data_IF_978513714378
#
_entry.id   IF_978513714378
#
_cell.length_a   1.000
_cell.length_b   1.000
_cell.length_c   1.000
_cell.angle_alpha   90.00
_cell.angle_beta   90.00
_cell.angle_gamma   90.00
#
_symmetry.space_group_name_H-M   'P 1'
#
loop_
_entity.id
_entity.type
_entity.pdbx_description
1 polymer ?
#
# COMPACT_ATOMS: atom_id res chain seq x y z
N UNK A 1 5.68 11.64 -9.45
CA UNK A 1 5.26 10.12 -9.93
C UNK A 1 4.87 9.23 -9.41
N UNK A 2 6.22 8.36 -8.80
CA UNK A 2 6.66 7.07 -7.87
C UNK A 2 5.82 6.73 -7.26
N UNK A 3 4.65 8.04 -6.26
CA UNK A 3 4.30 7.87 -5.00
C UNK A 3 2.85 6.62 -5.44
N UNK A 4 2.17 7.21 -6.21
CA UNK A 4 0.98 6.52 -6.84
C UNK A 4 1.43 4.94 -7.03
N UNK A 5 2.11 4.49 -8.02
CA UNK A 5 2.68 3.21 -8.00
C UNK A 5 3.20 2.15 -6.98
N UNK A 6 3.57 3.31 -5.70
CA UNK A 6 3.85 1.96 -4.68
C UNK A 6 2.47 1.95 -3.91
N UNK A 7 1.20 2.53 -3.67
CA UNK A 7 -0.08 2.70 -3.04
C UNK A 7 -0.52 1.63 -3.85
N UNK A 8 -0.34 1.45 -5.46
CA UNK A 8 -1.67 0.15 -5.73
C UNK A 8 -0.72 -0.92 -6.05
N UNK A 9 0.64 -0.93 -5.70
CA UNK A 9 1.17 -2.07 -5.19
C UNK A 9 0.82 -2.65 -3.97
N UNK A 10 0.89 -1.87 -2.89
CA UNK A 10 0.51 -2.09 -1.64
C UNK A 10 -0.77 -3.37 -1.39
N UNK A 11 -1.51 -2.20 -2.65
CA UNK A 11 -2.65 -2.48 -2.19
C UNK A 11 -3.05 -4.25 -2.95
N UNK A 12 -2.92 -4.14 -3.91
CA UNK A 12 -2.20 -5.57 -4.90
C UNK A 12 -1.93 -6.77 -4.00
N UNK A 13 -0.38 -6.61 -3.27
CA UNK A 13 -0.04 -6.87 -1.99
C UNK A 13 -1.01 -7.60 -1.11
N UNK A 14 -2.04 -6.64 -0.98
CA UNK A 14 -2.86 -7.06 0.70
C UNK A 14 -4.00 -7.85 -0.03
N UNK A 15 -4.23 -7.14 -1.04
CA UNK A 15 -5.83 -7.90 -1.40
C UNK A 15 -5.23 -9.63 -1.67
N UNK A 16 -3.92 -9.90 -2.34
CA UNK A 16 -4.04 -11.14 -2.87
C UNK A 16 -3.77 -11.71 -1.21
N UNK A 17 -3.30 -11.36 -0.37
CA UNK A 17 -3.10 -12.08 1.27
C UNK A 17 -4.39 -12.09 1.73
N UNK A 18 -5.69 -11.41 1.35
CA UNK A 18 -7.23 -11.21 1.52
C UNK A 18 -7.70 -12.10 1.51
N UNK A 19 -6.90 -12.72 -0.27
CA UNK A 19 -7.75 -13.53 -0.77
C UNK A 19 -7.13 -15.21 -0.33
N UNK A 20 -5.98 -15.31 0.68
CA UNK A 20 -5.84 -16.07 1.10
C UNK A 20 -4.37 -16.56 0.73
N UNK A 21 -3.36 -15.82 -0.07
CA UNK A 21 -2.61 -16.13 -0.08
C UNK A 21 -1.40 -15.94 1.66
N UNK A 22 -0.19 -16.53 1.75
CA UNK A 22 0.47 -16.11 2.65
C UNK A 22 1.39 -14.64 2.56
N UNK A 23 1.84 -14.11 3.72
CA UNK A 23 2.78 -12.56 3.28
C UNK A 23 4.22 -12.90 2.24
N UNK A 24 4.27 -14.08 2.47
CA UNK A 24 5.80 -14.55 1.66
C UNK A 24 5.20 -15.31 0.20
N UNK A 25 3.84 -15.56 -0.41
CA UNK A 25 3.82 -15.78 -1.30
C UNK A 25 3.57 -14.53 -2.16
N UNK A 26 2.51 -13.86 -1.48
CA UNK A 26 2.33 -12.32 -1.80
C UNK A 26 3.55 -11.62 -2.37
N UNK A 27 4.95 -11.94 -1.18
CA UNK A 27 6.10 -11.18 -1.50
C UNK A 27 6.63 -11.41 -2.85
N UNK A 28 6.53 -12.83 -3.00
CA UNK A 28 7.37 -13.26 -4.65
C UNK A 28 6.51 -13.02 -5.43
N UNK A 29 5.23 -12.80 -5.58
CA UNK A 29 4.30 -12.84 -6.66
C UNK A 29 4.43 -11.19 -7.35
N UNK A 30 4.86 -10.30 -6.17
CA UNK A 30 4.77 -9.00 -6.76
C UNK A 30 6.33 -8.16 -6.73
N UNK A 31 7.56 -8.86 -6.42
CA UNK A 31 8.66 -8.59 -6.13
C UNK A 31 8.97 -7.70 -5.28
N UNK A 32 8.40 -7.85 -4.01
CA UNK A 32 8.41 -7.02 -3.09
C UNK A 32 9.25 -8.13 -1.37
N UNK A 33 9.69 -7.67 -0.50
CA UNK A 33 10.09 -8.18 0.63
C UNK A 33 9.28 -8.94 1.27
N UNK A 34 9.25 -10.12 2.12
CA UNK A 34 8.50 -10.08 2.76
C UNK A 34 8.55 -9.39 4.31
N UNK A 35 9.47 -9.58 4.40
CA UNK A 35 9.22 -8.01 5.74
C UNK A 35 8.35 -6.81 5.16
N UNK A 36 8.52 -6.04 3.85
CA UNK A 36 7.07 -5.60 3.81
C UNK A 36 5.93 -5.88 3.76
N UNK A 37 5.77 -7.08 3.12
CA UNK A 37 4.46 -7.41 2.99
C UNK A 37 3.88 -7.51 4.35
N UNK A 38 4.63 -8.05 5.38
CA UNK A 38 3.88 -8.38 6.95
C UNK A 38 3.79 -7.08 7.63
N UNK A 39 4.78 -5.77 7.06
CA UNK A 39 4.52 -4.25 7.76
C UNK A 39 3.04 -3.97 6.87
N UNK A 40 2.80 -4.42 5.53
CA UNK A 40 1.22 -3.86 4.91
C UNK A 40 0.11 -4.79 5.82
N UNK A 41 0.35 -5.70 5.89
CA UNK A 41 -0.84 -6.90 6.50
C UNK A 41 -0.82 -6.71 8.26
N UNK A 42 0.14 -5.96 8.80
CA UNK A 42 0.11 -5.38 10.02
C UNK A 42 -0.47 -4.15 10.44
N UNK A 43 -0.53 -3.27 9.38
CA UNK A 43 -1.21 -1.88 8.96
C UNK A 43 -2.57 -2.18 9.06
N UNK A 44 -2.86 -3.19 8.03
CA UNK A 44 -4.27 -3.58 7.77
C UNK A 44 -4.46 -4.02 8.96
N UNK A 45 -4.27 -4.98 9.44
CA UNK A 45 -5.12 -5.65 10.68
C UNK A 45 -5.17 -4.54 11.87
N UNK A 46 -4.36 -3.55 12.29
CA UNK A 46 -4.59 -2.88 13.13
C UNK A 46 -5.38 -1.29 13.34
N UNK A 47 -5.33 -1.20 12.18
CA UNK A 47 -5.97 0.34 11.19
C UNK A 47 -7.60 -0.18 10.38
N UNK A 48 -7.97 -1.15 10.21
CA UNK A 48 -8.99 -1.85 9.39
C UNK A 48 -9.04 -1.22 8.18
N UNK A 49 -7.92 -0.76 7.54
CA UNK A 49 -7.06 -0.47 6.27
C UNK A 49 -6.07 -0.37 5.93
N UNK A 50 -5.81 -0.39 4.56
CA UNK A 50 -4.84 -1.21 3.59
C UNK A 50 -4.33 0.36 2.80
N UNK A 51 -5.35 1.00 2.50
CA UNK A 51 -5.36 2.56 2.53
C UNK A 51 -4.43 2.80 3.74
N UNK A 52 -3.49 4.02 3.19
CA UNK A 52 -3.08 4.77 4.46
C UNK A 52 -4.09 5.64 4.66
N UNK A 53 -4.92 6.13 5.93
CA UNK A 53 -5.79 6.73 6.52
C UNK A 53 -5.87 7.88 5.68
N UNK A 54 -7.48 8.29 5.23
CA UNK A 54 -7.69 9.34 4.34
C UNK A 54 -6.46 9.98 4.21
N UNK A 55 -5.34 10.34 3.30
CA UNK A 55 -4.23 11.43 2.65
C UNK A 55 -5.41 12.14 2.62
N UNK A 56 -5.60 13.08 3.23
CA UNK A 56 -6.08 14.51 3.36
C UNK A 56 -5.92 14.97 2.35
N UNK A 57 -6.82 15.03 0.97
CA UNK A 57 -6.87 15.51 -0.73
C UNK A 57 -5.72 16.71 -0.42
N UNK A 58 -5.08 16.63 -1.42
CA UNK A 58 -3.49 17.54 -1.66
C UNK A 58 -3.97 18.88 -2.08
N UNK A 59 -4.45 19.17 -0.53
CA UNK A 59 -4.54 20.83 -0.88
C UNK A 59 -3.20 21.18 -0.37
N UNK A 60 -2.46 21.41 -1.37
CA UNK A 60 -1.15 21.82 -1.40
C UNK A 60 -0.65 21.98 -3.39
N UNK A 61 -2.05 22.06 -4.37
CA UNK A 61 -1.76 22.77 -5.64
C UNK A 61 -2.63 24.40 -5.04
N UNK A 62 -1.13 25.01 -4.36
CA UNK A 62 -1.12 26.77 -4.62
C UNK A 62 0.12 26.71 -4.59
N UNK A 63 0.86 26.50 -5.82
CA UNK A 63 1.24 27.89 -6.35
C UNK A 63 1.38 27.91 -8.18
N UNK A 64 0.69 28.79 -8.33
CA UNK A 64 0.87 29.22 -9.32
C UNK A 64 1.67 30.46 -9.24
N UNK A 65 2.92 30.33 -9.95
CA UNK A 65 4.09 31.46 -10.33
C UNK A 65 4.72 31.09 -11.70
N UNK A 66 4.21 32.16 -12.57
CA UNK A 66 4.57 32.96 -13.23
C UNK A 66 6.49 32.51 -13.52
#
# INVERSE_FOLDING_TARGET
>A
MARALSVDLRQRVVAAIDGGMSCRQAAERFGVSAASAIRWRGRLKEVGDIVPKRQGGDRKSKRIRN
#
